data_IF_112235787768
#
_entry.id   IF_112235787768
#
_cell.length_a   1.000
_cell.length_b   1.000
_cell.length_c   1.000
_cell.angle_alpha   90.00
_cell.angle_beta   90.00
_cell.angle_gamma   90.00
#
_symmetry.space_group_name_H-M   'P 1'
#
loop_
_entity.id
_entity.type
_entity.pdbx_description
1 polymer ?
#
# COMPACT_ATOMS: atom_id res chain seq x y z
N UNK A 1 10.34 -33.30 -5.49
CA UNK A 1 10.34 -32.47 -5.74
C UNK A 1 9.95 -31.51 -5.13
N UNK A 2 10.70 -30.05 -4.66
CA UNK A 2 10.83 -28.72 -3.94
C UNK A 2 9.19 -28.04 -4.52
N UNK A 3 7.97 -28.59 -4.12
CA UNK A 3 7.12 -27.38 -5.09
C UNK A 3 7.67 -26.09 -4.07
N UNK A 4 7.83 -25.25 -5.27
CA UNK A 4 8.32 -23.35 -5.38
C UNK A 4 7.45 -22.96 -4.91
N UNK A 5 7.11 -22.87 -3.77
CA UNK A 5 5.83 -22.29 -3.31
C UNK A 5 5.96 -21.19 -3.08
N UNK A 6 5.44 -20.40 -4.26
CA UNK A 6 5.76 -18.80 -4.60
C UNK A 6 4.96 -17.88 -2.89
N UNK A 7 6.47 -17.47 -2.56
CA UNK A 7 5.76 -16.63 -1.42
C UNK A 7 4.47 -16.57 -0.92
N UNK A 8 4.33 -16.21 0.12
CA UNK A 8 2.67 -15.96 0.08
C UNK A 8 2.66 -14.23 0.35
N UNK A 9 1.65 -13.85 -0.65
CA UNK A 9 1.22 -12.97 -0.83
C UNK A 9 0.76 -12.11 0.14
N UNK A 10 1.28 -11.09 0.65
CA UNK A 10 1.32 -10.17 1.89
C UNK A 10 0.10 -9.09 2.27
N UNK A 11 -0.85 -9.52 0.92
CA UNK A 11 -2.36 -8.39 1.06
C UNK A 11 -2.79 -9.28 0.11
N UNK A 12 -2.99 -10.23 0.19
CA UNK A 12 -3.73 -11.62 -1.13
C UNK A 12 -4.98 -10.51 -1.58
N UNK A 13 -6.06 -9.84 -0.66
CA UNK A 13 -7.22 -9.03 -1.58
C UNK A 13 -6.91 -7.91 -1.13
N UNK A 14 -8.12 -6.75 -1.69
CA UNK A 14 -7.89 -5.88 -1.36
C UNK A 14 -8.66 -5.51 0.30
N UNK A 15 -9.54 -6.38 0.62
CA UNK A 15 -9.62 -6.46 1.84
C UNK A 15 -8.67 -6.48 3.03
N UNK A 16 -7.56 -7.01 2.67
CA UNK A 16 -6.38 -7.41 3.61
C UNK A 16 -5.87 -5.77 3.14
N UNK A 17 -5.41 -5.08 1.97
CA UNK A 17 -4.58 -4.49 2.20
C UNK A 17 -5.62 -3.25 2.49
N UNK A 18 -6.99 -2.58 2.74
CA UNK A 18 -7.86 -1.66 3.34
C UNK A 18 -7.47 -2.03 4.90
N UNK A 19 -7.17 -2.87 5.02
CA UNK A 19 -7.12 -3.30 6.95
C UNK A 19 -5.85 -2.95 7.15
N UNK A 20 -4.51 -3.13 6.12
CA UNK A 20 -3.34 -2.59 6.94
C UNK A 20 -3.19 -1.38 6.29
N UNK A 21 -3.82 -0.48 5.93
CA UNK A 21 -3.50 1.40 5.35
C UNK A 21 -4.42 1.05 6.72
N UNK A 22 -5.46 1.10 6.80
CA UNK A 22 -6.59 1.43 8.25
C UNK A 22 -5.61 1.04 9.60
N UNK A 23 -4.59 0.30 9.86
CA UNK A 23 -3.80 -0.10 11.04
C UNK A 23 -2.82 0.86 10.97
N UNK A 24 -1.93 1.51 9.68
CA UNK A 24 -1.09 2.61 9.76
C UNK A 24 -1.95 3.76 11.02
N UNK A 25 -0.76 4.26 11.54
CA UNK A 25 -1.02 5.40 12.18
C UNK A 25 -0.10 6.71 11.98
N UNK A 26 0.68 6.20 11.40
CA UNK A 26 1.75 7.31 11.53
C UNK A 26 1.99 7.38 9.69
N UNK A 27 3.14 8.44 9.16
CA UNK A 27 3.97 8.60 7.64
C UNK A 27 4.23 7.79 7.13
N UNK A 28 5.39 6.86 8.72
CA UNK A 28 6.29 5.94 7.54
C UNK A 28 5.58 4.90 7.20
N UNK A 29 4.68 4.08 8.23
CA UNK A 29 3.91 2.97 7.75
C UNK A 29 2.82 3.07 6.56
N UNK A 30 2.28 4.51 6.35
CA UNK A 30 2.18 4.67 5.25
C UNK A 30 2.56 4.85 3.39
N UNK A 31 4.05 4.93 4.17
CA UNK A 31 5.06 5.29 3.32
C UNK A 31 5.57 4.00 2.34
N UNK A 32 5.89 2.75 3.66
CA UNK A 32 5.91 1.55 3.24
C UNK A 32 4.82 0.96 2.11
N UNK A 33 3.93 1.17 2.26
CA UNK A 33 2.29 0.74 1.71
C UNK A 33 2.20 1.54 0.37
N UNK A 34 2.49 3.08 0.44
CA UNK A 34 3.15 3.34 -1.25
C UNK A 34 4.32 3.15 -2.00
N UNK A 35 5.24 2.48 -1.08
CA UNK A 35 6.84 1.85 -1.79
C UNK A 35 6.20 0.26 -1.99
N UNK A 36 5.33 -0.44 -1.39
CA UNK A 36 4.72 -1.88 -1.94
C UNK A 36 4.09 -1.58 -2.97
N UNK A 37 3.18 -0.89 -2.95
CA UNK A 37 2.27 -0.55 -4.54
C UNK A 37 3.06 0.23 -5.34
N UNK A 38 4.36 0.59 -5.39
CA UNK A 38 5.64 1.03 -6.53
C UNK A 38 6.26 -0.39 -6.78
N UNK A 39 6.69 -0.75 -5.85
CA UNK A 39 7.80 -1.61 -6.20
C UNK A 39 6.69 -3.25 -6.81
N UNK A 40 5.64 -3.57 -6.18
CA UNK A 40 4.44 -5.18 -6.89
C UNK A 40 4.35 -4.55 -8.13
N UNK A 41 4.93 -3.84 -8.93
CA UNK A 41 4.71 -4.12 -10.54
C UNK A 41 5.61 -4.99 -10.98
N UNK A 42 6.48 -5.58 -9.94
CA UNK A 42 7.53 -6.70 -10.34
C UNK A 42 7.48 -7.76 -9.73
N UNK A 43 6.48 -8.32 -9.45
CA UNK A 43 5.57 -9.62 -9.52
C UNK A 43 5.39 -9.93 -8.02
N UNK A 44 4.85 -8.78 -6.85
CA UNK A 44 4.44 -9.35 -5.74
C UNK A 44 2.51 -8.81 -5.20
N UNK A 45 2.41 -8.80 -4.12
CA UNK A 45 0.51 -9.19 -4.23
C UNK A 45 0.08 -8.14 -4.71
N UNK A 46 0.91 -6.58 -5.20
CA UNK A 46 0.38 -5.78 -5.83
C UNK A 46 -0.13 -6.06 -7.36
N UNK A 47 0.58 -7.05 -7.57
CA UNK A 47 0.50 -7.00 -9.17
C UNK A 47 -1.00 -7.98 -9.41
N UNK A 48 -1.41 -8.32 -8.00
CA UNK A 48 -2.96 -9.02 -8.77
C UNK A 48 -3.60 -7.51 -8.20
N UNK A 49 -3.63 -6.18 -7.62
CA UNK A 49 -4.48 -5.23 -7.79
C UNK A 49 -4.36 -4.61 -9.25
N UNK A 50 -3.11 -4.88 -9.58
CA UNK A 50 -2.71 -3.96 -11.63
C UNK A 50 -3.83 -5.73 -12.10
N UNK A 51 -3.55 -6.77 -12.29
CA UNK A 51 -4.62 -7.18 -12.81
C UNK A 51 -5.79 -7.05 -12.89
N UNK A 52 -6.16 -6.80 -11.60
CA UNK A 52 -7.85 -6.55 -11.27
C UNK A 52 -8.30 -5.22 -11.27
N UNK A 53 -7.56 -4.55 -12.24
CA UNK A 53 -7.62 -3.08 -12.46
C UNK A 53 -8.10 -2.43 -10.78
N UNK A 54 -7.40 -2.59 -9.63
CA UNK A 54 -7.46 -1.93 -8.57
C UNK A 54 -6.79 -0.99 -7.66
N UNK A 55 -5.52 -0.87 -8.68
CA UNK A 55 -4.17 0.13 -8.27
C UNK A 55 -4.81 1.30 -7.85
N UNK A 56 -5.89 1.51 -8.82
CA UNK A 56 -6.95 3.10 -7.92
C UNK A 56 -7.14 3.39 -7.08
N UNK A 57 -8.12 2.00 -6.44
CA UNK A 57 -8.49 1.83 -5.70
C UNK A 57 -7.29 1.87 -3.92
N UNK A 58 -7.04 0.81 -4.24
CA UNK A 58 -5.58 0.60 -3.48
C UNK A 58 -4.74 2.06 -3.22
N UNK A 59 -4.84 2.74 -3.78
CA UNK A 59 -3.75 4.46 -3.86
C UNK A 59 -4.62 5.40 -3.03
N UNK A 60 -6.35 4.98 -3.78
CA UNK A 60 -7.49 5.92 -3.08
C UNK A 60 -6.98 5.69 -1.22
N UNK A 61 -7.69 4.36 -0.92
CA UNK A 61 -7.44 3.78 0.79
C UNK A 61 -6.07 4.86 1.22
N UNK A 62 -5.03 4.23 0.88
CA UNK A 62 -3.90 5.17 1.43
C UNK A 62 -4.03 6.97 1.67
N UNK A 63 -4.64 6.96 0.29
CA UNK A 63 -4.50 8.89 0.77
C UNK A 63 -5.94 9.34 1.66
N UNK A 64 -6.51 8.15 1.30
CA UNK A 64 -8.12 8.73 2.75
C UNK A 64 -7.54 8.38 4.13
N UNK A 65 -6.63 7.45 4.27
CA UNK A 65 -6.01 7.53 5.79
C UNK A 65 -5.27 8.73 5.64
N UNK A 66 -3.98 8.92 5.01
CA UNK A 66 -3.57 10.27 5.42
C UNK A 66 -4.20 11.17 5.37
N UNK A 67 -4.89 11.53 4.82
CA UNK A 67 -5.87 12.63 5.20
C UNK A 67 -6.51 12.25 6.45
N UNK A 68 -7.20 11.35 7.52
CA UNK A 68 -7.71 11.15 8.33
C UNK A 68 -6.21 11.32 9.82
N UNK A 69 -5.51 10.91 8.99
CA UNK A 69 -3.61 11.15 9.82
C UNK A 69 -3.30 12.39 9.55
N UNK A 70 -3.79 13.56 9.07
CA UNK A 70 -3.87 14.55 8.83
C UNK A 70 -2.26 14.86 8.21
N UNK A 71 -2.12 14.12 7.28
CA UNK A 71 -0.43 14.31 6.72
C UNK A 71 -0.49 15.09 5.73
N UNK A 72 0.71 15.46 5.54
CA UNK A 72 0.61 16.31 3.63
C UNK A 72 1.07 14.99 2.56
N UNK A 73 0.51 15.16 1.70
CA UNK A 73 0.91 14.74 0.67
C UNK A 73 2.44 15.17 -0.14
N UNK A 74 3.73 14.92 -0.50
CA UNK A 74 4.37 15.21 -1.09
C UNK A 74 4.54 14.91 -2.22
N UNK A 75 5.37 15.96 -3.10
CA UNK A 75 5.44 15.61 -4.51
C UNK A 75 6.22 14.60 -5.01
N UNK A 76 7.67 13.89 -3.95
CA UNK A 76 7.99 12.07 -3.84
C UNK A 76 7.07 11.33 -4.10
N UNK A 77 6.14 11.44 -3.73
CA UNK A 77 4.69 10.76 -3.43
C UNK A 77 4.80 10.03 -2.13
N UNK A 78 5.53 10.52 -0.88
CA UNK A 78 5.12 10.22 0.40
C UNK A 78 4.18 10.79 1.05
N UNK A 79 4.10 10.54 2.12
CA UNK A 79 3.31 11.34 3.08
C UNK A 79 4.20 11.86 4.27
N UNK A 80 4.02 13.15 4.65
CA UNK A 80 4.80 13.20 5.94
C UNK A 80 3.89 13.98 7.16
N UNK A 81 4.35 14.08 8.56
CA UNK A 81 3.38 14.78 9.08
C UNK A 81 3.43 16.51 9.21
N UNK A 82 2.54 16.98 9.51
CA UNK A 82 2.36 18.46 9.06
C UNK A 82 3.18 19.42 10.05
N UNK A 83 3.82 18.76 10.69
CA UNK A 83 4.45 19.27 12.07
C UNK A 83 6.48 19.05 12.32
N UNK A 84 6.69 18.38 11.59
CA UNK A 84 8.10 18.32 10.70
C UNK A 84 8.76 18.78 10.07
#
# INVERSE_FOLDING_TARGET
MPTSVAPPLKYPTIADWKAAVNACRNADQLNVLVRDLKVGKAGGTIHRFWENNQMALARWLINERAKKLKLTFMSDQTFRDPVQ
#
